data_IF_535954735755
#
_entry.id   IF_535954735755
#
_cell.length_a   1.000
_cell.length_b   1.000
_cell.length_c   1.000
_cell.angle_alpha   90.00
_cell.angle_beta   90.00
_cell.angle_gamma   90.00
#
_symmetry.space_group_name_H-M   'P 1'
#
loop_
_entity.id
_entity.type
_entity.pdbx_description
1 polymer ?
#
# COMPACT_ATOMS: atom_id res chain seq x y z
N UNK A 1 -9.02 -15.06 1.63
CA UNK A 1 -8.88 -13.87 0.45
C UNK A 1 -8.21 -12.80 1.41
N UNK A 2 -8.63 -12.15 2.14
CA UNK A 2 -8.34 -11.21 3.37
C UNK A 2 -7.00 -12.23 4.30
N UNK A 3 -7.34 -13.60 5.14
CA UNK A 3 -6.76 -13.92 5.85
C UNK A 3 -5.94 -14.92 5.11
N UNK A 4 -5.76 -15.10 4.14
CA UNK A 4 -4.74 -16.00 3.36
C UNK A 4 -3.26 -14.57 2.98
N UNK A 5 -3.54 -13.72 3.01
CA UNK A 5 -3.08 -12.36 2.79
C UNK A 5 -1.98 -12.55 4.08
N UNK A 6 -3.01 -11.78 5.17
CA UNK A 6 -2.13 -11.87 6.41
C UNK A 6 -1.33 -13.03 6.99
N UNK A 7 -1.85 -14.16 6.43
CA UNK A 7 -1.05 -15.20 6.76
C UNK A 7 0.22 -15.14 6.20
N UNK A 8 0.43 -14.62 4.63
CA UNK A 8 1.68 -14.57 3.90
C UNK A 8 2.60 -13.73 4.34
N UNK A 9 1.99 -12.44 5.13
CA UNK A 9 2.67 -11.43 5.49
C UNK A 9 3.40 -11.99 6.93
N UNK A 10 2.48 -12.72 7.55
CA UNK A 10 3.26 -13.05 8.78
C UNK A 10 4.27 -14.24 9.01
N UNK A 11 4.29 -15.04 7.52
CA UNK A 11 5.58 -15.51 7.42
C UNK A 11 6.86 -15.21 6.59
N UNK A 12 6.34 -14.10 6.63
CA UNK A 12 7.76 -12.52 5.46
C UNK A 12 8.68 -12.80 6.62
N UNK A 13 10.46 -12.59 6.09
CA UNK A 13 11.01 -12.16 7.16
C UNK A 13 11.09 -10.70 7.06
N UNK A 14 11.99 -10.37 8.28
CA UNK A 14 11.69 -8.95 9.02
C UNK A 14 12.26 -7.93 7.49
N UNK A 15 13.25 -8.27 6.41
CA UNK A 15 14.06 -8.16 5.57
C UNK A 15 12.80 -7.66 4.67
N UNK A 16 12.40 -8.80 4.26
CA UNK A 16 11.02 -8.38 3.31
C UNK A 16 10.06 -7.95 3.45
N UNK A 17 9.71 -8.07 4.87
CA UNK A 17 8.16 -6.93 5.62
C UNK A 17 8.60 -5.80 5.32
N UNK A 18 9.85 -4.88 5.73
CA UNK A 18 10.50 -3.61 5.53
C UNK A 18 10.56 -3.49 3.98
N UNK A 19 11.03 -4.27 3.32
CA UNK A 19 11.17 -4.08 1.48
C UNK A 19 9.42 -3.81 0.97
N UNK A 20 8.41 -4.58 1.62
CA UNK A 20 6.95 -4.78 1.32
C UNK A 20 6.64 -3.52 1.57
N UNK A 21 6.79 -2.97 2.94
CA UNK A 21 6.39 -1.52 3.20
C UNK A 21 6.78 -0.25 2.19
N UNK A 22 8.24 -0.56 1.83
CA UNK A 22 8.58 0.44 0.95
C UNK A 22 8.30 0.30 -0.54
N UNK A 23 7.80 -0.79 -0.82
CA UNK A 23 7.16 -0.63 -1.92
C UNK A 23 5.66 -0.65 -2.72
N UNK A 24 5.09 -0.70 -1.01
CA UNK A 24 3.76 -0.09 -1.01
C UNK A 24 3.86 1.86 -0.87
N UNK A 25 4.42 1.67 -0.17
CA UNK A 25 5.16 3.27 -0.01
C UNK A 25 5.16 4.20 -1.23
N UNK A 26 6.33 3.20 -2.23
CA UNK A 26 5.98 4.00 -3.63
C UNK A 26 5.16 3.80 -4.80
N UNK A 27 4.36 2.65 -4.62
CA UNK A 27 2.99 2.02 -5.36
C UNK A 27 1.96 3.81 -4.92
N UNK A 28 2.20 4.01 -3.79
CA UNK A 28 0.90 5.00 -3.14
C UNK A 28 1.10 5.74 -3.69
N UNK A 29 2.64 6.00 -3.40
CA UNK A 29 3.06 7.73 -4.60
C UNK A 29 2.84 7.91 -6.31
N UNK A 30 3.07 6.43 -6.90
CA UNK A 30 2.55 6.38 -8.62
C UNK A 30 1.43 6.72 -8.18
N UNK A 31 0.38 6.20 -7.80
CA UNK A 31 -0.97 6.18 -7.66
C UNK A 31 -1.33 7.74 -8.13
N UNK A 32 -0.73 7.93 -6.79
CA UNK A 32 -1.17 9.90 -6.03
C UNK A 32 -0.92 10.62 -7.43
N UNK A 33 0.56 10.44 -8.13
CA UNK A 33 0.92 11.06 -8.89
C UNK A 33 -0.64 10.64 -10.68
N UNK A 34 -0.62 9.92 -10.69
CA UNK A 34 -1.68 9.29 -11.78
C UNK A 34 -3.08 9.46 -11.41
N UNK A 35 -3.35 9.76 -9.84
CA UNK A 35 -4.65 10.70 -9.51
C UNK A 35 -4.76 11.70 -10.22
N UNK A 36 -3.36 12.71 -9.84
CA UNK A 36 -3.43 13.94 -9.79
C UNK A 36 -3.46 14.74 -11.52
N UNK A 37 -2.48 13.73 -12.41
CA UNK A 37 -2.54 13.93 -13.37
C UNK A 37 -3.76 13.74 -14.36
N UNK A 38 -4.69 12.51 -13.50
CA UNK A 38 -5.78 12.31 -14.10
C UNK A 38 -7.34 13.38 -13.69
N UNK A 39 -6.80 14.41 -12.86
CA UNK A 39 -7.91 15.11 -12.41
C UNK A 39 -7.23 16.12 -13.47
N UNK A 40 -5.98 16.74 -13.65
CA UNK A 40 -5.70 17.84 -14.39
C UNK A 40 -6.24 17.70 -15.92
N UNK A 41 -6.63 16.35 -16.15
CA UNK A 41 -7.37 16.14 -17.80
C UNK A 41 -8.27 15.49 -17.41
N UNK A 42 -9.02 16.15 -16.40
CA UNK A 42 -10.58 16.07 -16.08
C UNK A 42 -11.51 14.79 -16.41
N UNK A 43 -10.11 13.50 -16.29
CA UNK A 43 -10.80 12.27 -16.39
C UNK A 43 -11.22 11.45 -15.33
N UNK A 44 -12.54 11.65 -14.96
CA UNK A 44 -13.56 11.33 -13.47
C UNK A 44 -13.09 9.98 -13.63
N UNK A 45 -13.43 9.24 -14.61
CA UNK A 45 -13.19 7.48 -14.25
C UNK A 45 -11.76 7.27 -13.36
N UNK A 46 -11.29 7.56 -14.13
CA UNK A 46 -9.57 7.15 -14.15
C UNK A 46 -9.26 7.57 -12.56
N UNK A 47 -9.66 8.43 -11.93
CA UNK A 47 -9.83 9.50 -10.81
C UNK A 47 -10.38 8.63 -9.64
N UNK A 48 -11.53 8.17 -10.02
CA UNK A 48 -12.41 7.35 -8.92
C UNK A 48 -11.71 5.77 -8.82
N UNK A 49 -11.76 5.60 -9.97
CA UNK A 49 -10.34 4.33 -9.78
C UNK A 49 -9.31 4.36 -9.00
N UNK A 50 -8.96 5.58 -9.18
CA UNK A 50 -7.32 5.95 -8.51
C UNK A 50 -7.72 5.83 -6.63
N UNK A 51 -8.53 6.36 -6.53
CA UNK A 51 -9.26 6.79 -4.92
C UNK A 51 -9.43 5.62 -4.85
N UNK A 52 -10.09 4.31 -5.30
CA UNK A 52 -10.39 2.92 -4.56
C UNK A 52 -8.93 2.54 -4.71
N UNK A 53 -7.88 2.31 -5.41
CA UNK A 53 -6.91 1.97 -5.33
C UNK A 53 -6.06 2.39 -4.48
N UNK A 54 -5.70 3.52 -4.37
CA UNK A 54 -5.15 4.12 -3.18
C UNK A 54 -5.93 4.02 -1.45
N UNK A 55 -7.03 3.92 -1.36
CA UNK A 55 -7.82 3.21 -0.45
C UNK A 55 -7.23 1.83 0.22
N UNK A 56 -7.26 1.02 -0.65
CA UNK A 56 -6.68 -0.36 -0.72
C UNK A 56 -5.39 -0.48 0.00
N UNK A 57 -4.76 0.34 -1.27
CA UNK A 57 -2.86 0.23 -0.61
C UNK A 57 -3.11 0.93 0.52
N UNK A 58 -3.52 1.90 0.97
CA UNK A 58 -3.01 2.16 2.33
C UNK A 58 -3.73 1.75 3.55
N UNK A 59 -4.98 1.23 3.34
CA UNK A 59 -5.07 -0.35 4.08
C UNK A 59 -3.83 -1.32 4.67
N UNK A 60 -3.70 -1.78 2.95
CA UNK A 60 -2.66 -2.99 3.35
C UNK A 60 -1.23 -2.72 3.69
N UNK A 61 -1.10 -1.18 3.67
CA UNK A 61 0.63 -0.71 3.95
C UNK A 61 -0.13 -0.27 5.32
N UNK A 62 -0.88 -0.52 6.02
CA UNK A 62 -1.09 0.43 7.47
C UNK A 62 -1.37 -1.48 8.26
N UNK A 63 -1.46 -2.17 7.74
CA UNK A 63 -1.03 -3.70 8.28
C UNK A 63 -0.43 -3.71 8.51
N UNK A 64 0.57 -3.53 7.39
CA UNK A 64 2.54 -3.95 7.16
C UNK A 64 2.72 -3.28 8.57
N UNK A 65 2.46 -2.19 8.63
CA UNK A 65 2.94 -1.17 9.03
C UNK A 65 3.03 -1.74 10.85
N UNK A 66 1.64 -2.00 11.24
CA UNK A 66 1.37 -2.26 12.56
C UNK A 66 2.03 -4.19 12.69
N UNK A 67 2.41 -4.68 12.06
CA UNK A 67 3.31 -5.86 11.69
C UNK A 67 4.76 -5.64 11.87
N UNK A 68 5.59 -4.49 11.87
CA UNK A 68 6.47 -4.03 11.95
C UNK A 68 6.56 -3.54 13.22
N UNK A 69 5.93 -2.73 13.77
CA UNK A 69 5.46 -2.51 15.20
C UNK A 69 5.77 -3.55 16.39
N UNK A 70 5.14 -4.47 15.51
CA UNK A 70 4.71 -5.48 16.77
C UNK A 70 6.46 -6.51 16.72
N UNK A 71 6.54 -6.45 15.98
CA UNK A 71 8.01 -7.07 15.13
C UNK A 71 9.33 -6.09 16.22
N UNK A 72 8.78 -4.85 16.18
CA UNK A 72 9.76 -4.20 17.02
C UNK A 72 11.27 -3.54 15.70
N UNK A 73 10.60 -3.99 14.50
CA UNK A 73 11.46 -3.15 13.79
C UNK A 73 11.48 -1.41 13.73
N UNK A 74 12.38 -1.21 13.87
CA UNK A 74 12.29 0.18 13.61
C UNK A 74 12.88 0.87 12.32
N UNK A 75 12.10 1.67 11.46
CA UNK A 75 12.62 2.05 9.76
C UNK A 75 14.19 2.67 10.05
#
# INVERSE_FOLDING_TARGET
MLEDYLQKIEKLSDEKLLALANRYRNTIQEIRIYRRDAEIVAFTTVVKYTDEELRKKEEELAIIQSMIEKRGLTE
#
